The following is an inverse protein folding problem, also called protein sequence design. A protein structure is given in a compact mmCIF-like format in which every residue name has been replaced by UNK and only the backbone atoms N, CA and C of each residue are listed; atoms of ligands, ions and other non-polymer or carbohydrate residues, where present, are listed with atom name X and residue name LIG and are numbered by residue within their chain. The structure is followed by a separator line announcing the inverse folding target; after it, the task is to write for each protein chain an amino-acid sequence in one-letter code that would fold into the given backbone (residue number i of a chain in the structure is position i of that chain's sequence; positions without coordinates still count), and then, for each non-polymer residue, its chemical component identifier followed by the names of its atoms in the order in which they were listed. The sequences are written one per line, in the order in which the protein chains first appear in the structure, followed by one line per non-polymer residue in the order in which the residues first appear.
data_IF_924503209766
#
_entry.id   IF_924503209766
#
_cell.length_a   1.000
_cell.length_b   1.000
_cell.length_c   1.000
_cell.angle_alpha   90.00
_cell.angle_beta   90.00
_cell.angle_gamma   90.00
#
_symmetry.space_group_name_H-M   'P 1'
#
loop_
_entity.id
_entity.type
_entity.pdbx_description
1 polymer ?
#
# COMPACT_ATOMS: atom_id res chain seq x y z
N UNK A 1 -5.50 -9.69 9.57
CA UNK A 1 -5.75 -9.37 8.79
C UNK A 1 -4.73 -8.23 8.33
N UNK A 2 -5.41 -7.56 7.07
CA UNK A 2 -3.80 -6.31 6.49
C UNK A 2 -4.55 -5.60 5.61
N UNK A 3 -4.32 -4.38 6.15
CA UNK A 3 -4.74 -2.90 5.55
C UNK A 3 -4.02 -2.13 4.51
N UNK A 4 -4.28 -1.38 3.66
CA UNK A 4 -3.61 -1.11 2.75
C UNK A 4 -3.94 0.63 3.28
N UNK A 5 -3.16 1.44 3.18
CA UNK A 5 -2.68 2.67 3.55
C UNK A 5 -2.53 3.48 2.49
N UNK A 6 -2.79 4.68 2.13
CA UNK A 6 -2.51 5.25 1.16
C UNK A 6 -1.71 6.76 1.10
N UNK A 7 -0.23 7.14 0.89
CA UNK A 7 0.59 8.54 1.11
C UNK A 7 -0.40 9.69 0.12
N UNK A 8 -0.61 10.49 1.45
CA UNK A 8 -1.69 11.68 1.16
C UNK A 8 -0.43 12.79 1.12
N UNK A 9 0.36 12.81 2.11
CA UNK A 9 1.54 13.85 2.90
C UNK A 9 2.83 13.13 3.07
N UNK A 10 3.57 13.74 3.33
CA UNK A 10 4.94 12.77 4.23
C UNK A 10 4.34 12.35 5.72
N UNK A 11 4.56 11.88 5.55
CA UNK A 11 4.06 10.76 7.70
C UNK A 11 2.52 10.97 7.79
N UNK A 12 1.40 11.21 6.38
CA UNK A 12 0.21 11.17 6.42
C UNK A 12 -0.63 10.20 5.64
N UNK A 13 -0.90 8.98 5.97
CA UNK A 13 -1.30 7.84 5.67
C UNK A 13 -2.64 8.10 5.85
N UNK A 14 -3.79 7.60 4.74
CA UNK A 14 -5.14 7.16 4.81
C UNK A 14 -5.22 5.84 4.86
N UNK A 15 -6.00 5.25 5.48
CA UNK A 15 -6.04 3.06 5.40
C UNK A 15 -7.30 3.17 4.37
N UNK A 16 -7.26 2.85 3.35
CA UNK A 16 -8.60 1.86 2.20
C UNK A 16 -9.20 1.05 2.34
N UNK A 17 -8.68 -0.10 2.31
CA UNK A 17 -9.10 -1.47 2.33
C UNK A 17 -8.46 -2.32 3.49
N UNK A 18 -9.34 -3.14 3.72
CA UNK A 18 -8.28 -4.60 4.54
C UNK A 18 -8.52 -5.94 4.05
N UNK A 19 -7.79 -6.61 4.04
CA UNK A 19 -7.55 -8.03 3.32
C UNK A 19 -7.72 -9.08 4.51
N UNK A 20 -8.01 -10.41 4.48
CA UNK A 20 -7.68 -12.03 4.66
C UNK A 20 -6.29 -12.15 4.90
N UNK A 21 -5.21 -11.64 4.19
CA UNK A 21 -4.29 -11.89 3.68
C UNK A 21 -3.31 -10.99 3.65
N UNK A 22 -2.06 -10.87 4.14
CA UNK A 22 -1.06 -10.07 3.21
C UNK A 22 -0.72 -9.86 2.00
N UNK A 23 -0.83 -10.77 1.12
CA UNK A 23 -0.63 -10.87 -0.29
C UNK A 23 -1.80 -10.54 -1.30
N UNK A 24 -2.79 -10.54 -0.14
CA UNK A 24 -4.20 -9.75 -1.16
C UNK A 24 -3.78 -8.55 -1.08
N UNK A 25 -3.43 -8.03 -0.15
CA UNK A 25 -3.25 -6.29 0.41
C UNK A 25 -2.16 -6.09 -0.50
N UNK A 26 -1.07 -6.89 -0.10
CA UNK A 26 0.11 -6.07 -1.28
C UNK A 26 -0.39 -6.26 -2.97
N UNK A 27 -1.08 -7.03 -3.61
CA UNK A 27 -0.96 -7.39 -4.42
C UNK A 27 -2.00 -6.20 -4.94
N UNK A 28 -3.22 -5.80 -4.13
CA UNK A 28 -4.32 -4.59 -4.62
C UNK A 28 -3.22 -3.06 -4.41
N UNK A 29 -2.39 -2.78 -2.98
CA UNK A 29 -1.87 -1.56 -3.27
C UNK A 29 -0.89 -1.95 -4.21
N UNK A 30 -0.18 -2.51 -4.72
CA UNK A 30 0.53 -2.62 -6.15
C UNK A 30 -0.69 -2.41 -7.49
N UNK A 31 -1.58 -2.55 -7.70
CA UNK A 31 -1.97 -2.93 -8.61
C UNK A 31 -2.61 -1.22 -8.11
N UNK A 32 -3.52 -0.64 -7.49
CA UNK A 32 -3.71 0.92 -7.05
C UNK A 32 -2.23 1.39 -7.12
N UNK A 33 -1.41 1.70 -6.32
CA UNK A 33 -0.35 2.56 -6.63
C UNK A 33 0.47 2.70 -8.43
N UNK A 34 0.15 1.30 -9.23
CA UNK A 34 0.51 1.75 -10.58
C UNK A 34 -0.83 2.66 -11.20
N UNK A 35 -2.15 1.92 -10.83
CA UNK A 35 -3.18 2.82 -11.54
C UNK A 35 -2.98 4.43 -11.08
N UNK A 36 -2.79 5.05 -10.03
CA UNK A 36 -3.08 6.21 -9.34
C UNK A 36 -1.29 6.94 -8.96
N UNK A 37 -0.48 6.51 -9.39
CA UNK A 37 1.00 7.03 -8.95
C UNK A 37 1.10 7.24 -7.91
N UNK A 38 0.43 6.69 -6.72
CA UNK A 38 0.76 7.08 -5.34
C UNK A 38 1.54 5.61 -5.09
N UNK A 39 2.11 6.35 -3.41
CA UNK A 39 2.59 5.55 -2.80
C UNK A 39 1.54 4.86 -1.80
N UNK A 40 1.82 3.33 -1.68
CA UNK A 40 0.75 2.88 -0.82
C UNK A 40 1.73 2.02 0.16
N UNK A 41 1.11 1.36 1.55
CA UNK A 41 2.22 0.11 2.57
C UNK A 41 0.64 -0.42 2.98
N UNK A 42 1.50 -2.09 3.40
CA UNK A 42 0.88 -2.31 4.13
C UNK A 42 0.50 -2.48 5.70
N UNK A 43 -0.21 -2.35 6.05
CA UNK A 43 -0.12 -2.83 7.34
C UNK A 43 -0.65 -3.85 8.18
N UNK A 44 -0.40 -5.06 9.23
CA UNK A 44 -0.58 -5.36 9.71
C UNK A 44 -1.11 -4.70 11.42
N UNK A 45 -2.45 -4.56 11.48
CA UNK A 45 -2.91 -4.05 12.91
C UNK A 45 -3.13 -4.88 13.75
N UNK A 46 -2.84 -6.31 13.94
CA UNK A 46 -2.78 -6.76 15.14
C UNK A 46 -1.13 -6.21 15.71
N UNK A 47 -0.44 -6.08 14.97
CA UNK A 47 0.81 -6.04 15.60
C UNK A 47 1.31 -4.47 15.52
N UNK A 48 1.01 -3.51 14.55
CA UNK A 48 0.39 -2.28 14.13
C UNK A 48 2.14 -2.09 13.63
N UNK A 49 2.11 -2.89 12.68
CA UNK A 49 3.66 -2.73 12.22
C UNK A 49 3.56 -2.61 10.23
N UNK A 50 4.19 -1.89 9.63
CA UNK A 50 3.90 -1.93 8.29
C UNK A 50 4.94 -3.14 7.52
N UNK A 51 4.60 -3.80 6.93
CA UNK A 51 5.12 -5.33 6.49
C UNK A 51 5.85 -4.76 5.30
N UNK A 52 5.30 -3.84 4.49
CA UNK A 52 5.58 -3.65 2.90
C UNK A 52 5.45 -2.53 2.57
N UNK A 53 5.94 -1.70 1.59
CA UNK A 53 5.89 0.22 0.88
C UNK A 53 6.33 -0.96 -0.13
N UNK A 54 5.34 0.14 -1.29
CA UNK A 54 4.76 -0.39 -2.55
C UNK A 54 4.63 1.31 -3.26
N UNK A 55 5.97 1.50 -3.62
CA UNK A 55 6.30 2.71 -4.01
C UNK A 55 5.85 3.06 -5.61
N UNK A 56 5.59 3.76 -5.87
CA UNK A 56 5.38 4.18 -7.52
C UNK A 56 6.32 3.84 -8.09
N UNK A 57 6.47 1.98 -8.96
CA UNK A 57 6.88 2.35 -9.88
C UNK A 57 7.16 3.51 -11.03
N UNK A 58 8.22 4.02 -10.95
CA UNK A 58 8.69 4.48 -11.66
C UNK A 58 8.34 3.92 -13.08
N UNK A 59 7.54 4.38 -13.82
CA UNK A 59 7.21 3.68 -15.31
C UNK A 59 8.89 3.58 -16.36
N UNK A 60 9.13 2.64 -16.59
CA UNK A 60 10.06 2.20 -17.61
C UNK A 60 10.00 3.21 -18.50
N UNK A 61 10.85 4.48 -18.38
CA UNK A 61 11.22 5.78 -19.72
C UNK A 61 12.23 4.65 -20.65
N UNK A 62 10.96 4.69 -21.82
CA UNK A 62 11.16 4.45 -23.06
C UNK A 62 12.18 5.02 -23.89
#
# INVERSE_FOLDING_TARGET
MFCIQRQEAPDQWVQELCFKTEFKAYMCARTKSLATMNTYRVIDPVLNEVTTVVREGKGLTH
#
